data_IF_166494616022
#
_entry.id   IF_166494616022
#
_cell.length_a   1.000
_cell.length_b   1.000
_cell.length_c   1.000
_cell.angle_alpha   90.00
_cell.angle_beta   90.00
_cell.angle_gamma   90.00
#
_symmetry.space_group_name_H-M   'P 1'
#
loop_
_entity.id
_entity.type
_entity.pdbx_description
1 polymer ?
#
# COMPACT_ATOMS: atom_id res chain seq x y z
N UNK A 1 20.46 7.83 1.82
CA UNK A 1 19.67 6.30 1.77
C UNK A 1 18.34 6.47 2.59
N UNK A 2 17.45 6.08 1.31
CA UNK A 2 16.02 5.64 1.62
C UNK A 2 15.88 4.63 2.56
N UNK A 3 14.69 4.52 3.36
CA UNK A 3 14.22 3.87 4.16
C UNK A 3 13.93 2.80 3.81
N UNK A 4 13.37 1.32 3.84
CA UNK A 4 13.36 -0.03 3.75
C UNK A 4 12.20 0.50 3.24
N UNK A 5 11.52 0.69 4.62
CA UNK A 5 9.86 0.76 4.20
C UNK A 5 9.74 1.68 3.06
N UNK A 6 10.34 2.92 2.81
CA UNK A 6 9.74 4.12 1.45
C UNK A 6 10.38 2.78 -0.33
N UNK A 7 11.35 2.02 0.05
CA UNK A 7 11.75 1.15 -1.47
C UNK A 7 10.37 0.11 -1.15
N UNK A 8 9.91 -0.42 -0.09
CA UNK A 8 8.26 -1.90 -0.41
C UNK A 8 7.62 -1.21 -0.53
N UNK A 9 7.37 0.48 -0.32
CA UNK A 9 6.37 1.05 -0.04
C UNK A 9 6.25 1.24 -1.92
N UNK A 10 7.29 1.72 -2.35
CA UNK A 10 7.16 2.04 -3.84
C UNK A 10 6.64 0.40 -4.51
N UNK A 11 7.20 -0.49 -4.09
CA UNK A 11 7.20 -1.60 -5.12
C UNK A 11 5.88 -1.97 -4.79
N UNK A 12 4.87 -1.90 -3.90
CA UNK A 12 3.36 -2.55 -3.38
C UNK A 12 2.67 -1.24 -4.24
N UNK A 13 3.11 -0.20 -4.19
CA UNK A 13 2.14 1.14 -4.97
C UNK A 13 2.10 0.76 -6.85
N UNK A 14 3.37 0.28 -7.42
CA UNK A 14 3.79 -0.04 -8.45
C UNK A 14 2.74 -1.64 -8.78
N UNK A 15 2.94 -2.27 -7.81
CA UNK A 15 2.35 -3.32 -7.95
C UNK A 15 0.95 -3.40 -7.77
N UNK A 16 0.58 -2.55 -7.76
CA UNK A 16 -1.16 -2.15 -6.98
C UNK A 16 -1.51 -1.48 -8.42
N UNK A 17 -1.18 -0.83 -8.36
CA UNK A 17 -1.52 0.32 -10.01
C UNK A 17 -1.11 -0.67 -11.38
N UNK A 18 -0.37 -1.92 -11.08
CA UNK A 18 -0.34 -2.65 -11.92
C UNK A 18 -1.22 -3.74 -12.49
N UNK A 19 -1.42 -4.31 -11.30
CA UNK A 19 -2.78 -4.56 -11.29
C UNK A 19 -4.76 -4.48 -11.18
N UNK A 20 -4.17 -2.78 -11.76
CA UNK A 20 -5.75 -1.97 -11.87
C UNK A 20 -6.24 -0.84 -10.52
N UNK A 21 -5.62 -1.14 -9.39
CA UNK A 21 -5.88 -0.47 -8.63
C UNK A 21 -5.69 0.85 -8.57
N UNK A 22 -6.69 1.81 -8.04
CA UNK A 22 -6.32 3.11 -7.74
C UNK A 22 -5.15 3.11 -6.34
N UNK A 23 -4.00 3.92 -6.27
CA UNK A 23 -3.16 4.53 -5.74
C UNK A 23 -3.38 5.73 -5.38
N UNK A 24 -3.99 6.57 -4.08
CA UNK A 24 -3.99 8.28 -3.69
C UNK A 24 -3.09 8.55 -2.42
N UNK A 25 -2.49 9.70 -2.70
CA UNK A 25 -2.56 10.05 -1.39
C UNK A 25 -3.29 10.99 -0.80
N UNK A 26 -3.70 10.81 0.81
CA UNK A 26 -4.83 11.51 1.03
C UNK A 26 -4.27 12.59 1.37
N UNK A 27 -5.10 13.88 1.93
CA UNK A 27 -4.69 15.08 2.45
C UNK A 27 -3.68 14.94 3.55
N UNK A 28 -4.16 14.17 4.64
CA UNK A 28 -2.90 13.36 5.79
C UNK A 28 -1.66 13.07 5.67
N UNK A 29 -1.37 12.91 3.79
CA UNK A 29 -0.21 12.30 3.65
C UNK A 29 0.22 10.68 3.99
N UNK A 30 -1.23 10.13 3.88
CA UNK A 30 -1.24 8.51 4.20
C UNK A 30 -1.90 8.33 2.40
N UNK A 31 -1.01 6.78 1.69
CA UNK A 31 -1.31 5.96 0.98
C UNK A 31 -2.23 5.31 0.90
N UNK A 32 -3.21 5.72 -0.06
CA UNK A 32 -4.84 4.65 -0.15
C UNK A 32 -4.45 3.83 -1.29
N UNK A 33 -4.95 2.62 -0.92
CA UNK A 33 -5.22 1.76 -1.62
C UNK A 33 -6.24 1.04 -2.43
N UNK A 34 -7.10 1.31 -3.26
CA UNK A 34 -8.27 1.16 -3.48
C UNK A 34 -8.27 -0.12 -4.61
N UNK A 35 -9.28 -1.32 -4.25
CA UNK A 35 -9.02 -2.31 -5.01
C UNK A 35 -9.93 -2.34 -6.57
N UNK A 36 -9.86 -2.57 -7.49
CA UNK A 36 -10.75 -2.51 -8.61
C UNK A 36 -11.88 -3.12 -8.28
N UNK A 37 -12.09 -4.49 -7.37
CA UNK A 37 -12.93 -4.52 -7.14
C UNK A 37 -14.02 -4.09 -6.06
N UNK A 38 -15.00 -3.75 -5.96
CA UNK A 38 -16.15 -2.62 -4.88
C UNK A 38 -16.28 -3.32 -3.48
N UNK A 39 -16.19 -4.81 -3.57
CA UNK A 39 -16.05 -5.63 -2.49
C UNK A 39 -15.28 -5.70 -1.18
N UNK A 40 -14.30 -5.20 -2.10
CA UNK A 40 -12.92 -5.49 -1.84
C UNK A 40 -12.58 -4.65 -0.53
N UNK A 41 -12.03 -4.32 0.28
CA UNK A 41 -11.34 -3.78 1.51
C UNK A 41 -10.44 -2.83 1.11
N UNK A 42 -10.33 -1.22 1.35
CA UNK A 42 -9.55 0.08 1.00
C UNK A 42 -8.31 -0.34 1.97
N UNK A 43 -7.23 0.10 1.46
CA UNK A 43 -5.95 -0.66 2.61
C UNK A 43 -4.87 1.23 2.85
N UNK A 44 -5.00 1.76 3.78
CA UNK A 44 -4.30 2.82 4.26
C UNK A 44 -2.90 2.11 4.75
N UNK A 45 -1.83 3.18 4.19
CA UNK A 45 -0.75 2.49 5.02
C UNK A 45 0.25 4.07 4.91
N UNK A 46 1.06 4.44 6.11
CA UNK A 46 1.52 5.45 6.11
C UNK A 46 2.39 6.17 5.07
N UNK A 47 2.68 7.02 4.30
CA UNK A 47 3.66 7.80 3.60
C UNK A 47 4.89 8.15 3.76
N UNK A 48 5.16 8.09 4.78
CA UNK A 48 6.41 7.66 5.50
C UNK A 48 6.62 7.82 6.85
N UNK A 49 7.13 6.44 6.67
CA UNK A 49 7.13 5.53 8.20
C UNK A 49 9.01 4.92 8.47
N UNK A 50 9.40 4.64 9.37
CA UNK A 50 11.20 4.50 9.19
C UNK A 50 10.58 2.35 10.42
N UNK A 51 8.80 2.99 10.50
CA UNK A 51 9.09 1.34 11.40
C UNK A 51 8.68 0.13 10.64
N UNK A 52 9.83 -1.03 10.85
CA UNK A 52 9.57 -2.25 10.08
C UNK A 52 8.23 -3.08 10.24
N UNK A 53 7.54 -3.17 11.50
CA UNK A 53 6.41 -3.30 11.81
C UNK A 53 5.01 -3.10 10.33
N UNK A 54 5.28 -1.77 10.17
CA UNK A 54 4.05 -1.03 9.54
C UNK A 54 4.46 -1.34 7.99
N UNK A 55 5.43 -1.85 7.61
CA UNK A 55 5.35 -2.82 5.97
C UNK A 55 4.66 -4.22 6.26
N UNK A 56 5.02 -4.85 7.06
CA UNK A 56 4.53 -6.08 8.02
C UNK A 56 3.25 -6.26 7.72
N UNK A 57 2.47 -4.78 8.33
CA UNK A 57 1.16 -4.76 8.28
C UNK A 57 0.37 -4.34 6.87
N UNK A 58 1.25 -3.63 6.57
CA UNK A 58 0.74 -3.36 4.97
C UNK A 58 0.45 -4.28 3.96
N UNK A 59 1.45 -5.11 4.09
CA UNK A 59 1.96 -6.32 3.04
C UNK A 59 0.72 -7.41 3.32
N UNK A 60 0.07 -7.65 4.53
CA UNK A 60 -0.91 -8.83 5.14
C UNK A 60 -2.07 -7.95 4.64
N UNK A 61 -2.38 -6.34 4.77
CA UNK A 61 -3.50 -6.02 4.26
C UNK A 61 -3.80 -6.19 3.04
N UNK A 62 -3.13 -5.51 2.15
CA UNK A 62 -3.00 -5.56 0.71
C UNK A 62 -3.45 -7.30 0.41
N UNK A 63 -2.69 -8.25 0.96
CA UNK A 63 -3.17 -9.37 0.67
C UNK A 63 -4.47 -9.90 1.10
N UNK A 64 -4.41 -9.51 2.35
CA UNK A 64 -6.25 -10.01 2.27
C UNK A 64 -7.35 -9.30 1.56
N UNK A 65 -7.18 -7.66 0.79
CA UNK A 65 -7.74 -7.43 0.69
C UNK A 65 -7.63 -7.61 -1.28
N UNK A 66 -6.56 -9.01 -1.43
CA UNK A 66 -6.52 -9.37 -3.24
C UNK A 66 -5.82 -8.92 -4.17
N UNK A 67 -4.48 -8.24 -3.25
CA UNK A 67 -3.56 -8.41 -4.31
C UNK A 67 -2.62 -9.34 -4.22
N UNK A 68 -2.32 -9.25 -5.48
CA UNK A 68 -1.03 -10.48 -5.87
C UNK A 68 0.20 -9.53 -5.70
N UNK A 69 0.96 -10.23 -4.53
CA UNK A 69 2.57 -10.05 -4.34
C UNK A 69 3.45 -10.31 -4.80
#
# INVERSE_FOLDING_TARGET
>A
MGSDYAHQLRAFISLAEAQGWQVTRTSSGHIRFTPPEPAAQIVIAPGTTSAGRAVQNLRGGLRRAGLVL
#
